data_IF_826251252128
#
_entry.id   IF_826251252128
#
_cell.length_a   1.000
_cell.length_b   1.000
_cell.length_c   1.000
_cell.angle_alpha   90.00
_cell.angle_beta   90.00
_cell.angle_gamma   90.00
#
_symmetry.space_group_name_H-M   'P 1'
#
loop_
_entity.id
_entity.type
_entity.pdbx_description
1 polymer ?
#
# COMPACT_ATOMS: atom_id res chain seq x y z
N UNK A 1 48.44 5.10 -10.66
CA UNK A 1 49.93 4.36 -10.26
C UNK A 1 49.00 3.02 -9.79
N UNK A 2 49.65 1.84 -10.37
CA UNK A 2 48.64 0.67 -9.56
C UNK A 2 49.80 0.03 -8.28
N UNK A 3 48.90 -0.35 -7.49
CA UNK A 3 49.39 -1.10 -5.92
C UNK A 3 48.95 -2.46 -6.09
N UNK A 4 49.84 -3.27 -5.22
CA UNK A 4 49.88 -4.53 -5.18
C UNK A 4 48.77 -4.53 -3.68
N UNK A 5 47.75 -5.63 -3.91
CA UNK A 5 46.74 -5.94 -2.88
C UNK A 5 47.17 -6.62 -1.56
N UNK A 6 47.22 -6.11 -0.62
CA UNK A 6 48.07 -6.66 0.82
C UNK A 6 47.14 -8.22 1.01
N UNK A 7 46.06 -8.28 1.00
CA UNK A 7 45.18 -9.89 0.57
C UNK A 7 45.49 -10.49 -0.05
N UNK A 8 45.67 -10.57 -1.53
CA UNK A 8 45.88 -11.48 -2.48
C UNK A 8 46.36 -11.36 -3.44
N UNK A 9 48.10 -10.34 -3.19
CA UNK A 9 48.87 -9.69 -4.06
C UNK A 9 48.30 -9.68 -5.54
N UNK A 10 47.47 -9.61 -6.27
CA UNK A 10 47.12 -8.67 -7.35
C UNK A 10 47.47 -6.93 -7.39
N UNK A 11 47.78 -6.67 -8.22
CA UNK A 11 47.63 -5.19 -8.73
C UNK A 11 46.20 -4.65 -8.91
N UNK A 12 46.16 -3.67 -8.24
CA UNK A 12 45.07 -3.10 -8.45
C UNK A 12 45.38 -1.49 -9.04
N UNK A 13 44.56 -0.52 -9.02
CA UNK A 13 44.49 0.96 -9.24
C UNK A 13 43.21 1.40 -8.21
N UNK A 14 44.07 1.67 -7.27
CA UNK A 14 42.97 2.49 -5.81
C UNK A 14 42.10 3.54 -6.11
N UNK A 15 41.47 3.48 -5.85
CA UNK A 15 40.73 4.75 -5.89
C UNK A 15 40.56 6.03 -5.19
N UNK A 16 41.88 5.72 -3.87
CA UNK A 16 42.11 6.70 -3.10
C UNK A 16 43.40 6.20 -2.70
N UNK A 17 44.50 7.21 -2.16
CA UNK A 17 45.87 6.83 -1.90
C UNK A 17 45.72 5.37 -0.53
N UNK A 18 45.13 5.84 0.46
CA UNK A 18 44.91 4.92 1.40
C UNK A 18 44.19 3.51 1.30
N UNK A 19 43.74 3.63 0.02
CA UNK A 19 43.44 1.93 -0.19
C UNK A 19 44.23 1.25 -0.41
N UNK A 20 44.32 -0.29 0.86
CA UNK A 20 45.48 -1.12 0.86
C UNK A 20 45.22 -2.78 0.05
N UNK A 21 43.57 -2.67 -0.39
CA UNK A 21 43.26 -4.18 -0.86
C UNK A 21 42.14 -4.02 -2.09
N UNK A 22 42.11 -5.04 -3.47
CA UNK A 22 41.66 -4.72 -4.25
C UNK A 22 40.36 -4.79 -3.91
N UNK A 23 39.19 -4.41 -4.65
CA UNK A 23 37.95 -4.08 -4.87
C UNK A 23 37.12 -5.64 -4.13
N UNK A 24 37.70 -6.62 -5.12
CA UNK A 24 37.43 -8.35 -4.74
C UNK A 24 37.60 -8.55 -3.08
N UNK A 25 38.81 -8.33 -2.86
CA UNK A 25 39.03 -8.22 -1.51
C UNK A 25 38.49 -7.84 -0.28
N UNK A 26 38.60 -6.40 -0.85
CA UNK A 26 37.59 -5.65 -0.03
C UNK A 26 35.97 -5.81 0.16
N UNK A 27 35.42 -6.46 -0.74
CA UNK A 27 34.26 -6.98 -1.12
C UNK A 27 33.77 -8.46 -0.17
N UNK A 28 34.69 -8.79 -0.11
CA UNK A 28 35.11 -10.55 0.56
C UNK A 28 34.95 -9.96 1.88
N UNK A 29 35.49 -9.07 2.51
CA UNK A 29 35.63 -8.50 3.87
C UNK A 29 34.67 -7.67 4.67
N UNK A 30 33.82 -7.11 3.65
CA UNK A 30 32.53 -6.35 3.68
C UNK A 30 31.08 -7.00 4.01
N UNK A 31 31.69 -8.45 3.42
CA UNK A 31 30.29 -9.26 3.49
C UNK A 31 29.00 -8.61 2.49
N UNK A 32 29.74 -7.86 0.99
CA UNK A 32 29.60 -7.51 0.21
C UNK A 32 29.05 -8.87 -0.88
N UNK A 33 27.73 -9.09 -0.66
CA UNK A 33 26.79 -9.99 -1.56
C UNK A 33 27.29 -10.42 -2.85
N UNK A 34 28.11 -11.25 -3.59
CA UNK A 34 28.42 -11.67 -4.68
C UNK A 34 27.11 -12.38 -5.08
N UNK A 35 26.46 -11.99 -5.50
CA UNK A 35 25.14 -12.86 -6.47
C UNK A 35 24.55 -14.04 -5.81
N UNK A 36 24.23 -14.09 -5.04
CA UNK A 36 23.07 -14.65 -4.96
C UNK A 36 21.97 -14.23 -5.29
N UNK A 37 21.16 -14.62 -6.67
CA UNK A 37 19.95 -14.79 -6.74
C UNK A 37 19.57 -15.81 -5.38
N UNK A 38 19.01 -14.98 -4.26
CA UNK A 38 18.21 -15.54 -3.34
C UNK A 38 17.01 -15.97 -3.87
N UNK A 39 16.36 -16.82 -3.52
CA UNK A 39 14.69 -17.27 -4.18
C UNK A 39 14.28 -15.90 -4.07
N UNK A 40 13.55 -15.13 -5.22
CA UNK A 40 12.80 -14.40 -5.07
C UNK A 40 11.55 -14.31 -4.49
N UNK A 41 11.61 -14.02 -2.79
CA UNK A 41 10.45 -13.97 -2.06
C UNK A 41 9.60 -13.58 -3.34
N UNK A 42 8.46 -14.30 -3.38
CA UNK A 42 7.54 -13.84 -4.08
C UNK A 42 6.58 -12.75 -3.83
N UNK A 43 5.39 -11.84 -3.98
CA UNK A 43 5.18 -10.67 -4.08
C UNK A 43 4.39 -10.89 -2.27
N UNK A 44 4.53 -10.40 -1.40
CA UNK A 44 4.18 -10.23 0.08
C UNK A 44 2.29 -10.13 -0.16
N UNK A 45 1.39 -11.31 -0.18
CA UNK A 45 0.17 -11.29 -0.07
C UNK A 45 -0.42 -9.98 0.11
N UNK A 46 -1.62 -9.86 -0.65
CA UNK A 46 -2.23 -8.53 -0.19
C UNK A 46 -3.16 -9.07 1.54
N UNK A 47 -2.87 -8.00 2.17
CA UNK A 47 -3.58 -8.51 3.40
C UNK A 47 -5.41 -8.84 3.45
N UNK A 48 -5.23 -7.71 2.39
CA UNK A 48 -6.88 -7.45 1.81
C UNK A 48 -7.18 -9.16 1.59
N UNK A 49 -8.42 -9.86 2.69
CA UNK A 49 -8.94 -10.77 2.27
C UNK A 49 -9.52 -11.14 1.05
N UNK A 50 -9.59 -12.25 -0.35
CA UNK A 50 -10.03 -12.13 -1.64
C UNK A 50 -11.49 -12.40 -1.76
N UNK A 51 -12.06 -12.82 -0.78
CA UNK A 51 -13.28 -12.64 -0.25
C UNK A 51 -13.97 -11.65 -0.14
N UNK A 52 -13.26 -10.29 0.59
CA UNK A 52 -13.43 -9.07 0.97
C UNK A 52 -14.35 -8.50 -0.18
N UNK A 53 -15.68 -7.99 0.05
CA UNK A 53 -16.90 -7.74 -0.67
C UNK A 53 -17.42 -8.77 -1.64
N UNK A 54 -17.06 -9.85 -1.79
CA UNK A 54 -17.64 -10.61 -2.47
C UNK A 54 -19.59 -10.73 -2.44
N UNK A 55 -20.08 -10.41 -1.52
CA UNK A 55 -21.54 -9.99 -1.29
C UNK A 55 -21.47 -8.46 -1.34
N UNK A 56 -21.07 -7.66 -1.57
CA UNK A 56 -21.23 -6.23 -1.19
C UNK A 56 -21.35 -5.62 -0.46
N UNK A 57 -21.84 -4.28 0.23
CA UNK A 57 -21.58 -3.66 1.28
C UNK A 57 -22.85 -4.39 2.44
N UNK A 58 -24.25 -4.50 2.09
CA UNK A 58 -25.30 -4.82 2.67
C UNK A 58 -25.20 -6.34 2.81
N UNK A 59 -26.12 -6.35 4.23
CA UNK A 59 -27.02 -7.22 4.37
C UNK A 59 -28.53 -7.44 3.84
N UNK A 60 -28.73 -6.39 3.80
CA UNK A 60 -30.33 -5.78 3.54
C UNK A 60 -30.30 -5.18 2.01
N UNK A 61 -30.39 -5.82 1.21
CA UNK A 61 -30.09 -4.55 -0.03
C UNK A 61 -31.28 -3.74 -0.34
N UNK A 62 -32.51 -4.25 0.69
CA UNK A 62 -33.96 -3.28 0.21
C UNK A 62 -33.15 -2.24 1.61
N UNK A 63 -33.49 -2.40 2.52
CA UNK A 63 -32.74 -0.87 3.48
C UNK A 63 -31.37 -0.71 3.40
N UNK A 64 -30.59 -1.64 2.84
CA UNK A 64 -29.11 -0.81 2.04
C UNK A 64 -28.50 -0.93 3.92
N UNK A 65 -28.66 -2.06 4.66
CA UNK A 65 -27.95 -1.71 6.15
C UNK A 65 -26.85 -2.50 5.54
N UNK A 66 -25.45 -2.13 6.09
CA UNK A 66 -24.27 -2.24 5.72
C UNK A 66 -24.02 -3.78 6.75
N UNK A 67 -23.27 -4.56 6.57
CA UNK A 67 -22.99 -5.78 6.92
C UNK A 67 -21.99 -5.25 8.19
N UNK A 68 -22.31 -5.75 9.60
CA UNK A 68 -22.01 -5.16 10.99
C UNK A 68 -20.33 -5.76 10.94
N UNK A 69 -19.80 -6.95 10.34
CA UNK A 69 -18.47 -6.74 10.03
C UNK A 69 -17.35 -6.13 9.53
N UNK A 70 -17.91 -5.37 8.56
CA UNK A 70 -17.55 -4.16 7.71
C UNK A 70 -17.24 -3.31 8.37
N UNK A 71 -18.09 -2.95 9.64
CA UNK A 71 -18.38 -1.80 10.39
C UNK A 71 -17.02 -2.24 12.06
N UNK A 72 -17.08 -3.46 11.88
CA UNK A 72 -15.99 -3.81 12.78
C UNK A 72 -14.76 -4.70 12.79
N UNK A 73 -15.13 -5.93 12.44
CA UNK A 73 -14.58 -7.11 12.45
C UNK A 73 -13.39 -6.64 11.04
N UNK A 74 -13.96 -6.44 10.22
CA UNK A 74 -13.10 -6.24 9.05
C UNK A 74 -12.38 -5.05 8.52
N UNK A 75 -13.18 -3.88 8.95
CA UNK A 75 -12.19 -2.43 9.25
C UNK A 75 -11.27 -2.81 9.89
N UNK A 76 -11.32 -3.43 11.43
CA UNK A 76 -10.16 -3.40 12.32
C UNK A 76 -9.04 -4.36 11.75
N UNK A 77 -9.29 -5.38 11.02
CA UNK A 77 -8.00 -6.13 10.12
C UNK A 77 -7.61 -5.05 9.10
N UNK A 78 -8.13 -4.83 7.96
CA UNK A 78 -7.87 -3.70 7.35
C UNK A 78 -6.96 -2.60 7.89
N UNK A 79 -7.59 -2.02 8.89
CA UNK A 79 -6.68 -1.25 9.64
C UNK A 79 -5.47 -1.49 10.08
N UNK A 80 -5.53 -2.41 10.94
CA UNK A 80 -4.55 -3.32 11.61
C UNK A 80 -2.92 -3.51 10.30
N UNK A 81 -3.55 -3.84 9.03
CA UNK A 81 -2.90 -4.79 7.62
C UNK A 81 -2.61 -3.37 7.43
N UNK A 82 -2.93 -2.17 7.46
CA UNK A 82 -2.48 -0.93 6.60
C UNK A 82 -1.48 -0.53 7.46
N UNK A 83 -1.65 -0.63 8.67
CA UNK A 83 -0.91 0.02 9.95
C UNK A 83 0.15 -0.91 9.96
N UNK A 84 0.56 -2.35 9.74
CA UNK A 84 1.48 -3.42 9.68
C UNK A 84 2.53 -3.05 8.46
N UNK A 85 1.85 -2.81 7.62
CA UNK A 85 2.34 -2.43 6.13
C UNK A 85 2.75 -1.20 6.36
N UNK A 86 3.20 -0.33 7.24
CA UNK A 86 3.54 0.98 7.14
C UNK A 86 3.03 1.99 6.78
N UNK A 87 1.73 1.75 5.69
CA UNK A 87 1.20 3.20 5.49
C UNK A 87 0.91 4.26 6.21
N UNK A 88 1.19 5.46 5.50
CA UNK A 88 1.50 6.67 6.41
C UNK A 88 -0.29 7.21 6.42
N UNK A 89 -0.57 8.30 7.39
CA UNK A 89 -1.85 8.80 7.73
C UNK A 89 -2.39 9.30 6.70
N UNK A 90 -1.04 10.29 6.18
CA UNK A 90 -1.33 10.93 4.89
C UNK A 90 -2.24 10.42 3.27
N UNK A 91 -1.63 8.95 3.53
CA UNK A 91 -1.71 8.20 2.30
C UNK A 91 -3.20 7.81 2.62
N UNK A 92 -3.58 7.09 3.64
CA UNK A 92 -4.69 6.95 4.02
C UNK A 92 -6.12 8.24 3.47
N UNK A 93 -5.47 9.42 4.67
CA UNK A 93 -6.77 10.61 4.77
C UNK A 93 -6.68 11.26 3.18
N UNK A 94 -5.76 11.01 2.48
CA UNK A 94 -5.45 11.62 0.89
C UNK A 94 -7.09 10.81 -0.01
N UNK A 95 -6.94 9.23 0.26
CA UNK A 95 -7.99 8.84 -0.65
C UNK A 95 -9.34 8.97 0.05
N UNK A 96 -9.34 9.27 1.14
CA UNK A 96 -10.63 9.29 2.08
C UNK A 96 -11.22 10.30 1.76
N UNK A 97 -10.49 11.50 1.86
CA UNK A 97 -10.57 13.06 1.22
C UNK A 97 -11.08 12.78 -0.01
N UNK A 98 -10.52 12.37 -1.11
CA UNK A 98 -10.84 12.33 -2.52
C UNK A 98 -12.37 11.60 -2.29
N UNK A 99 -12.78 10.52 -1.86
CA UNK A 99 -14.27 9.89 -1.85
C UNK A 99 -15.18 10.95 -0.87
N UNK A 100 -14.70 11.99 0.29
CA UNK A 100 -15.51 13.17 0.50
C UNK A 100 -15.88 14.03 -0.72
N UNK A 101 -14.49 14.63 -1.62
CA UNK A 101 -15.06 15.62 -2.52
C UNK A 101 -15.96 15.27 -3.25
N UNK A 102 -15.70 13.87 -4.04
CA UNK A 102 -16.64 13.03 -4.91
C UNK A 102 -18.65 13.02 -4.50
N UNK A 103 -18.57 12.49 -3.06
CA UNK A 103 -19.09 12.97 -2.55
C UNK A 103 -20.58 14.30 -2.42
N UNK A 104 -19.15 15.65 -2.20
CA UNK A 104 -19.83 16.61 -1.99
C UNK A 104 -20.43 16.74 -3.78
N UNK A 105 -19.54 16.21 -4.66
CA UNK A 105 -20.05 16.36 -5.99
C UNK A 105 -21.52 16.29 -6.39
N UNK A 106 -21.53 14.63 -5.62
CA UNK A 106 -22.55 14.10 -6.06
C UNK A 106 -24.16 14.91 -5.12
N UNK A 107 -23.69 15.22 -4.25
CA UNK A 107 -24.44 16.15 -3.26
C UNK A 107 -25.12 17.47 -4.28
N UNK A 108 -24.15 18.09 -4.59
CA UNK A 108 -24.20 19.09 -5.34
C UNK A 108 -24.87 19.16 -6.77
N UNK A 109 -25.48 17.92 -7.08
CA UNK A 109 -26.51 17.03 -8.70
C UNK A 109 -25.48 16.57 -9.54
N UNK A 110 -24.05 16.38 -9.50
CA UNK A 110 -23.54 15.41 -10.33
C UNK A 110 -24.27 14.38 -10.53
N UNK A 111 -24.03 14.18 -11.65
CA UNK A 111 -24.42 12.25 -12.33
C UNK A 111 -23.60 11.32 -11.43
N UNK A 112 -24.55 10.35 -11.10
CA UNK A 112 -23.21 9.41 -10.65
C UNK A 112 -22.64 8.47 -11.40
N UNK A 113 -22.89 8.73 -12.68
CA UNK A 113 -21.90 7.84 -14.06
C UNK A 113 -20.44 8.63 -13.98
N UNK A 114 -20.72 10.24 -13.84
CA UNK A 114 -19.19 10.62 -13.85
C UNK A 114 -18.60 10.61 -12.60
N UNK A 115 -19.03 10.73 -11.23
CA UNK A 115 -18.33 10.30 -10.35
C UNK A 115 -18.08 8.93 -10.02
N UNK A 116 -18.52 7.53 -10.60
CA UNK A 116 -18.26 6.26 -10.80
C UNK A 116 -17.23 6.25 -11.91
N UNK A 117 -16.91 7.34 -13.34
CA UNK A 117 -15.87 7.38 -13.33
C UNK A 117 -14.46 7.60 -12.97
N UNK A 118 -14.44 8.84 -11.72
CA UNK A 118 -14.04 9.13 -11.03
C UNK A 118 -13.01 8.27 -10.17
N UNK A 119 -14.11 7.85 -9.11
CA UNK A 119 -14.35 6.25 -8.51
C UNK A 119 -12.70 5.48 -8.97
N UNK A 120 -13.57 5.16 -10.72
CA UNK A 120 -11.94 4.49 -10.99
C UNK A 120 -10.88 4.81 -11.32
N UNK A 121 -11.01 6.40 -11.32
CA UNK A 121 -9.71 7.14 -11.77
C UNK A 121 -8.70 6.90 -10.02
N UNK A 122 -9.40 6.64 -9.00
CA UNK A 122 -8.76 6.37 -8.03
C UNK A 122 -8.12 4.99 -7.77
N UNK A 123 -8.30 4.33 -8.89
CA UNK A 123 -7.31 2.85 -8.80
C UNK A 123 -6.62 3.23 -9.51
N UNK A 124 -6.22 3.80 -10.76
CA UNK A 124 -5.21 4.63 -10.86
C UNK A 124 -4.11 5.34 -10.59
N UNK A 125 -4.94 6.27 -9.60
CA UNK A 125 -3.33 7.43 -8.96
C UNK A 125 -2.95 5.94 -7.69
N UNK A 126 -3.54 5.24 -7.12
CA UNK A 126 -2.67 3.85 -6.42
C UNK A 126 -1.85 3.34 -6.59
N UNK A 127 -2.22 3.12 -8.00
CA UNK A 127 -1.41 2.15 -8.83
C UNK A 127 -0.25 2.99 -8.87
N UNK A 128 -0.46 4.05 -9.66
CA UNK A 128 1.06 5.35 -9.82
C UNK A 128 1.70 5.60 -8.45
N UNK A 129 1.27 5.31 -7.56
CA UNK A 129 1.56 5.66 -5.49
C UNK A 129 2.68 4.41 -5.53
N UNK A 130 2.31 3.33 -6.02
CA UNK A 130 2.73 1.95 -5.85
C UNK A 130 4.04 1.69 -6.97
N UNK A 131 3.53 2.03 -8.16
CA UNK A 131 4.93 1.87 -9.25
C UNK A 131 5.81 2.61 -8.80
N UNK A 132 5.75 3.88 -7.82
CA UNK A 132 7.27 4.72 -7.92
C UNK A 132 8.04 3.96 -6.59
N UNK A 133 6.94 3.28 -5.70
CA UNK A 133 7.99 2.37 -4.28
C UNK A 133 8.98 1.42 -5.03
N UNK A 134 8.86 1.25 -6.05
CA UNK A 134 9.67 -0.04 -6.16
C UNK A 134 10.93 -0.40 -6.44
N UNK A 135 11.85 1.26 -5.54
CA UNK A 135 13.60 1.57 -5.31
C UNK A 135 13.38 0.45 -3.36
N UNK A 136 12.41 -0.19 -3.28
CA UNK A 136 13.06 -1.04 -1.48
C UNK A 136 12.11 -2.05 -1.54
N UNK A 137 12.53 -3.17 -1.19
CA UNK A 137 11.97 -4.30 -0.52
C UNK A 137 10.78 -3.92 0.77
N UNK A 138 11.26 -3.36 1.36
CA UNK A 138 10.10 -2.91 2.63
C UNK A 138 9.43 -2.23 2.19
N UNK A 139 9.04 -1.39 1.26
CA UNK A 139 8.15 -0.41 0.65
C UNK A 139 7.09 -1.60 -0.01
N UNK A 140 7.11 -2.28 -0.37
CA UNK A 140 6.84 -3.27 -1.73
C UNK A 140 5.49 -4.07 -0.69
N UNK A 141 5.40 -4.02 0.18
CA UNK A 141 4.58 -4.84 0.91
C UNK A 141 3.24 -3.50 1.48
N UNK A 142 4.29 -2.43 1.80
CA UNK A 142 3.60 -1.80 2.01
C UNK A 142 2.20 -1.14 1.14
N UNK A 143 2.49 -0.59 -0.30
CA UNK A 143 1.50 -0.24 -1.12
C UNK A 143 0.35 -1.13 -1.73
N UNK A 144 0.62 -2.50 -1.91
CA UNK A 144 -0.41 -3.51 -2.18
C UNK A 144 -1.65 -3.77 -1.26
N UNK A 145 -1.58 -3.98 -0.09
CA UNK A 145 -2.59 -3.68 1.05
C UNK A 145 -3.50 -2.57 0.61
N UNK A 146 -2.78 -1.19 0.70
CA UNK A 146 -3.72 -0.26 0.42
C UNK A 146 -5.06 -0.06 -0.91
N UNK A 147 -3.40 -0.64 -2.62
CA UNK A 147 -4.41 -0.47 -3.19
C UNK A 147 -4.85 -1.52 -3.63
N UNK A 148 -4.99 -2.71 -3.03
CA UNK A 148 -6.14 -4.10 -2.89
C UNK A 148 -7.45 -3.10 -2.35
N UNK A 149 -7.58 -2.54 -0.74
CA UNK A 149 -8.19 -1.90 -0.67
C UNK A 149 -9.13 -1.35 -1.18
N UNK A 150 -8.15 -0.01 -1.93
CA UNK A 150 -9.05 0.79 -2.97
C UNK A 150 -9.69 0.07 -4.20
N UNK A 151 -9.28 -0.94 -4.61
CA UNK A 151 -9.02 -1.56 -5.98
C UNK A 151 -11.01 -2.12 -5.73
N UNK A 152 -10.89 -3.22 -4.49
CA UNK A 152 -11.61 -4.11 -3.62
C UNK A 152 -13.13 -3.19 -3.98
N UNK A 153 -12.86 -1.83 -2.96
CA UNK A 153 -13.63 -0.84 -2.47
C UNK A 153 -14.40 -0.13 -4.00
N UNK A 154 -13.52 0.45 -4.88
CA UNK A 154 -13.86 1.28 -5.92
C UNK A 154 -14.91 -0.18 -6.64
N UNK A 155 -14.47 -1.21 -7.01
CA UNK A 155 -15.20 -1.84 -7.65
C UNK A 155 -16.66 -2.55 -7.19
N UNK A 156 -17.00 -2.40 -5.92
CA UNK A 156 -17.74 -2.83 -5.60
C UNK A 156 -18.98 -1.28 -5.38
N UNK A 157 -18.51 0.01 -4.85
CA UNK A 157 -18.93 1.38 -5.06
C UNK A 157 -19.88 1.64 -6.37
N UNK A 158 -18.45 1.47 -7.47
CA UNK A 158 -18.93 1.52 -8.53
C UNK A 158 -20.35 1.36 -9.22
N UNK A 159 -21.13 0.11 -8.23
CA UNK A 159 -22.11 -0.85 -9.06
C UNK A 159 -23.23 0.16 -8.79
N UNK A 160 -23.37 1.32 -7.87
CA UNK A 160 -24.43 2.01 -7.57
C UNK A 160 -24.26 3.12 -6.59
N UNK A 161 -24.80 4.12 -7.05
CA UNK A 161 -25.35 5.13 -5.83
C UNK A 161 -24.77 5.14 -4.38
N UNK A 162 -25.83 3.86 -3.72
CA UNK A 162 -26.02 3.79 -2.72
C UNK A 162 -24.78 3.04 -2.00
N UNK A 163 -24.24 2.20 -2.90
CA UNK A 163 -23.43 1.26 -2.49
C UNK A 163 -21.79 2.35 -2.28
N UNK A 164 -21.59 3.29 -3.17
CA UNK A 164 -21.01 4.31 -2.57
C UNK A 164 -21.06 4.94 -1.77
N UNK A 165 -22.25 5.82 -1.47
CA UNK A 165 -22.39 6.89 -0.05
C UNK A 165 -22.61 5.63 1.34
N UNK A 166 -23.53 4.65 1.34
CA UNK A 166 -23.98 4.12 2.20
C UNK A 166 -22.72 3.22 2.97
N UNK A 167 -22.11 2.59 1.73
CA UNK A 167 -21.03 1.35 1.66
C UNK A 167 -19.91 1.67 1.76
N UNK A 168 -19.19 2.09 0.74
CA UNK A 168 -17.52 2.46 0.58
C UNK A 168 -17.34 3.62 1.73
N UNK A 169 -18.24 4.69 1.67
CA UNK A 169 -17.36 6.09 3.01
C UNK A 169 -17.84 5.49 3.98
N UNK A 170 -19.21 4.69 4.42
CA UNK A 170 -19.26 4.41 6.09
C UNK A 170 -17.91 3.43 6.43
N UNK A 171 -17.64 2.17 5.47
CA UNK A 171 -16.82 1.19 5.69
C UNK A 171 -15.27 1.91 5.41
N UNK A 172 -15.44 3.43 5.25
CA UNK A 172 -13.59 3.54 4.32
C UNK A 172 -13.43 4.23 6.06
N UNK A 173 -14.80 5.02 6.38
CA UNK A 173 -14.60 5.74 7.82
C UNK A 173 -13.91 4.90 9.29
N UNK A 174 -14.43 3.84 8.64
CA UNK A 174 -14.57 3.07 10.29
C UNK A 174 -12.87 2.63 10.08
N UNK A 175 -12.34 2.17 8.98
CA UNK A 175 -11.14 1.72 8.54
C UNK A 175 -10.57 2.92 9.08
N UNK A 176 -10.20 3.94 8.88
CA UNK A 176 -9.58 5.19 8.98
C UNK A 176 -9.60 5.36 10.38
N UNK A 177 -10.67 5.40 11.05
CA UNK A 177 -10.71 5.38 12.58
C UNK A 177 -10.28 4.50 13.61
N UNK A 178 -10.01 3.39 13.03
CA UNK A 178 -9.58 2.18 13.67
C UNK A 178 -7.61 2.02 13.28
N UNK A 179 -7.77 2.85 11.94
CA UNK A 179 -6.11 3.06 11.43
C UNK A 179 -5.31 4.09 12.65
N UNK A 180 -6.22 5.47 12.87
CA UNK A 180 -5.65 6.49 14.08
C UNK A 180 -5.37 5.56 14.75
N UNK A 181 -6.31 4.72 15.80
CA UNK A 181 -5.63 3.72 16.80
C UNK A 181 -4.81 2.55 16.80
N UNK A 182 -4.11 2.04 15.55
CA UNK A 182 -3.13 1.35 15.71
C UNK A 182 -1.97 2.05 15.27
N UNK A 183 -2.44 3.17 15.08
CA UNK A 183 -1.02 4.21 14.15
C UNK A 183 -0.66 4.83 15.54
N UNK A 184 -1.50 5.35 16.73
CA UNK A 184 -1.04 5.82 17.96
C UNK A 184 -0.62 5.14 18.97
N UNK A 185 -0.61 4.04 18.80
CA UNK A 185 -0.27 2.68 19.41
C UNK A 185 1.19 2.41 18.89
N UNK A 186 1.93 2.65 18.32
CA UNK A 186 2.89 2.43 17.82
C UNK A 186 4.13 3.70 17.91
N UNK A 187 3.86 4.72 18.28
CA UNK A 187 4.05 5.70 18.64
C UNK A 187 4.39 5.86 20.78
N UNK A 188 3.86 4.77 20.93
CA UNK A 188 4.25 4.71 22.65
C UNK A 188 5.28 3.72 22.94
#
# INVERSE_FOLDING_TARGET
>A
MQKKCESCGKMFTPRESFHRTCFECFAKQRGAPTGREGPRAGPLPSAVPKDYLTRGYFQDAERRVVFPELLEARAMGIAEALSRANVSMGQVRRYFTMARFLENRLESGESYDLIANELRRMKANVAAVVGRVQDGYQREGLTRTLKSFIDQNVDAAVRDKESFLKGFLTHFECVLCYFVWYTSQKGR
#
